data_IF_150065604497
#
_entry.id   IF_150065604497
#
_cell.length_a   1.000
_cell.length_b   1.000
_cell.length_c   1.000
_cell.angle_alpha   90.00
_cell.angle_beta   90.00
_cell.angle_gamma   90.00
#
_symmetry.space_group_name_H-M   'P 1'
#
loop_
_entity.id
_entity.type
_entity.pdbx_description
1 polymer ?
#
# COMPACT_ATOMS: atom_id res chain seq x y z
N UNK A 1 9.91 24.62 -20.25
CA UNK A 1 9.64 22.83 -19.64
C UNK A 1 8.10 22.81 -19.33
N UNK A 2 6.60 23.13 -19.92
CA UNK A 2 5.42 22.60 -18.97
C UNK A 2 5.82 21.30 -18.59
N UNK A 3 6.20 21.34 -17.08
CA UNK A 3 6.18 20.34 -16.26
C UNK A 3 4.57 20.46 -15.71
N UNK A 4 3.39 20.00 -16.51
CA UNK A 4 2.32 19.42 -16.14
C UNK A 4 2.59 18.80 -14.61
N UNK A 5 2.61 19.38 -13.74
CA UNK A 5 2.57 18.43 -12.27
C UNK A 5 1.50 17.67 -12.37
N UNK A 6 1.98 16.31 -12.77
CA UNK A 6 1.34 15.35 -12.08
C UNK A 6 1.25 15.29 -10.52
N UNK A 7 0.00 15.53 -10.11
CA UNK A 7 -0.04 16.14 -8.69
C UNK A 7 0.38 14.97 -7.98
N UNK A 8 1.47 14.84 -7.59
CA UNK A 8 2.45 14.02 -6.82
C UNK A 8 1.32 13.90 -5.57
N UNK A 9 1.42 12.47 -5.46
CA UNK A 9 0.82 12.12 -4.13
C UNK A 9 1.13 12.59 -2.89
N UNK A 10 0.54 13.03 -2.09
CA UNK A 10 1.16 13.81 -0.76
C UNK A 10 1.99 12.82 0.22
N UNK A 11 2.64 13.16 0.79
CA UNK A 11 3.59 11.97 1.71
C UNK A 11 2.93 11.09 2.35
N UNK A 12 1.51 11.76 3.23
CA UNK A 12 0.83 10.64 3.54
C UNK A 12 0.19 9.49 2.44
N UNK A 13 0.05 10.02 1.34
CA UNK A 13 -0.55 9.05 0.24
C UNK A 13 0.71 8.05 0.02
N UNK A 14 1.90 8.41 -0.09
CA UNK A 14 3.11 7.51 -0.38
C UNK A 14 3.35 7.15 0.71
N UNK A 15 2.97 7.45 2.12
CA UNK A 15 3.26 6.28 3.16
C UNK A 15 2.00 5.51 3.28
N UNK A 16 0.65 5.53 2.67
CA UNK A 16 -0.18 4.72 2.81
C UNK A 16 0.25 3.38 2.00
N UNK A 17 0.48 4.08 0.72
CA UNK A 17 1.01 3.06 -0.50
C UNK A 17 2.21 2.24 -0.16
N UNK A 18 2.75 2.88 0.23
CA UNK A 18 4.48 2.02 0.70
C UNK A 18 4.22 0.87 1.63
N UNK A 19 2.90 1.52 2.81
CA UNK A 19 3.12 0.63 4.10
C UNK A 19 2.18 -0.29 3.77
N UNK A 20 1.15 -0.51 2.46
CA UNK A 20 0.24 -1.16 2.44
C UNK A 20 0.70 -2.66 1.79
N UNK A 21 2.11 -1.76 0.73
CA UNK A 21 2.58 -2.62 -0.32
C UNK A 21 3.56 -3.79 0.51
N UNK A 22 4.12 -2.98 1.88
CA UNK A 22 5.25 -3.70 2.34
C UNK A 22 4.55 -5.27 3.29
N UNK A 23 2.96 -4.38 3.92
CA UNK A 23 2.39 -5.79 4.82
C UNK A 23 1.81 -6.73 4.07
N UNK A 24 1.31 -6.02 2.45
CA UNK A 24 1.30 -8.08 1.32
C UNK A 24 1.87 -8.34 1.70
N UNK A 25 3.69 -7.68 1.33
CA UNK A 25 4.39 -8.61 0.81
C UNK A 25 4.70 -9.55 2.03
N UNK A 26 4.82 -8.81 3.42
CA UNK A 26 5.38 -8.95 4.56
C UNK A 26 4.08 -10.95 4.87
N UNK A 27 2.89 -10.80 4.10
CA UNK A 27 1.91 -11.81 4.45
C UNK A 27 1.89 -12.84 3.58
N UNK A 28 2.81 -12.19 2.25
CA UNK A 28 2.74 -13.23 1.11
C UNK A 28 4.03 -14.37 1.34
N UNK A 29 5.05 -14.12 2.20
CA UNK A 29 6.29 -14.48 3.01
C UNK A 29 5.86 -15.37 4.00
N UNK A 30 4.73 -15.32 4.18
CA UNK A 30 4.00 -15.87 5.61
C UNK A 30 4.46 -15.36 7.01
N UNK A 31 4.74 -14.09 6.86
CA UNK A 31 4.45 -13.86 8.34
C UNK A 31 3.12 -13.00 8.68
N UNK A 32 2.87 -13.42 9.84
CA UNK A 32 1.32 -12.56 10.52
C UNK A 32 1.89 -11.10 10.75
N UNK A 33 0.33 -10.80 10.78
CA UNK A 33 0.24 -9.30 10.67
C UNK A 33 -0.18 -9.08 12.36
N UNK A 34 -0.08 -7.97 12.82
CA UNK A 34 -0.53 -7.61 13.82
C UNK A 34 -1.79 -7.14 13.99
N UNK A 35 -2.96 -6.84 15.05
CA UNK A 35 -4.46 -6.57 14.82
C UNK A 35 -4.59 -4.87 14.24
N UNK A 36 -3.24 -4.12 14.37
CA UNK A 36 -3.48 -2.59 14.07
C UNK A 36 -3.04 -2.87 12.34
N UNK A 37 -2.20 -3.82 12.10
CA UNK A 37 -2.05 -3.84 10.21
C UNK A 37 -2.84 -4.37 10.29
N UNK A 38 -3.70 -5.72 10.18
CA UNK A 38 -5.10 -5.66 9.85
C UNK A 38 -5.67 -4.54 9.45
N UNK A 39 -6.21 -3.70 10.89
CA UNK A 39 -6.61 -2.73 10.80
C UNK A 39 -6.31 -1.81 9.62
N UNK A 40 -5.37 -1.68 9.74
CA UNK A 40 -4.67 -0.34 8.57
C UNK A 40 -5.01 -0.82 7.37
N UNK A 41 -4.55 -2.13 7.15
CA UNK A 41 -4.88 -2.79 5.56
C UNK A 41 -6.40 -2.69 5.14
N UNK A 42 -7.59 -3.18 6.60
CA UNK A 42 -9.24 -2.71 6.26
C UNK A 42 -9.28 -1.60 5.69
N UNK A 43 -8.65 -0.69 6.76
CA UNK A 43 -9.22 1.08 6.64
C UNK A 43 -8.55 1.47 5.13
N UNK A 44 -7.71 0.86 4.42
CA UNK A 44 -6.83 1.53 3.30
C UNK A 44 -7.92 -0.07 1.77
N UNK A 45 -8.51 -0.31 2.72
CA UNK A 45 -8.85 -1.36 1.44
C UNK A 45 -8.97 -1.40 -0.04
N UNK A 46 -9.21 0.13 -0.73
CA UNK A 46 -9.04 0.42 -1.80
C UNK A 46 -7.49 0.30 -2.50
N UNK A 47 -6.68 0.67 -1.47
CA UNK A 47 -5.18 0.84 -2.07
C UNK A 47 -4.65 -1.07 -1.72
N UNK A 48 -5.44 -1.34 -1.24
CA UNK A 48 -4.90 -2.91 -1.03
C UNK A 48 -5.51 -3.59 -2.37
N UNK A 49 -6.50 -3.60 -2.83
CA UNK A 49 -6.92 -4.05 -3.93
C UNK A 49 -6.37 -4.01 -5.52
N UNK A 50 -6.18 -2.54 -5.49
CA UNK A 50 -5.72 -2.07 -6.38
C UNK A 50 -3.81 -2.74 -6.42
N UNK A 51 -3.22 -2.81 -5.26
CA UNK A 51 -1.90 -3.38 -5.44
C UNK A 51 -1.72 -5.00 -5.16
N UNK A 52 -2.77 -5.88 -4.91
CA UNK A 52 -2.66 -7.10 -4.56
C UNK A 52 -2.54 -8.06 -5.92
N UNK A 53 -3.00 -6.93 -7.18
CA UNK A 53 -2.97 -8.27 -8.48
C UNK A 53 -1.39 -7.32 -8.94
N UNK A 54 -0.55 -6.41 -8.66
CA UNK A 54 0.54 -5.81 -8.75
C UNK A 54 1.88 -6.46 -8.47
N UNK A 55 1.31 -7.32 -7.21
CA UNK A 55 2.63 -8.40 -5.80
C UNK A 55 2.94 -9.19 -7.35
N UNK A 56 4.48 -9.06 -7.13
CA UNK A 56 4.88 -10.39 -8.08
C UNK A 56 4.79 -11.90 -7.76
N UNK A 57 4.18 -12.73 -8.60
CA UNK A 57 4.21 -13.96 -8.29
C UNK A 57 5.37 -14.73 -6.98
#
# INVERSE_FOLDING_TARGET
MNREGVPGKSPEEMYIQQKVRVLLMLRKMGSNLTASEEEFLRTYAGVVNSQLSQLPQ
#
